data_IF_985792196747
#
_entry.id   IF_985792196747
#
_cell.length_a   1.000
_cell.length_b   1.000
_cell.length_c   1.000
_cell.angle_alpha   90.00
_cell.angle_beta   90.00
_cell.angle_gamma   90.00
#
_symmetry.space_group_name_H-M   'P 1'
#
loop_
_entity.id
_entity.type
_entity.pdbx_description
1 polymer ?
#
# COMPACT_ATOMS: atom_id res chain seq x y z
N UNK A 1 -44.79 14.66 -9.98
CA UNK A 1 -43.97 13.68 -9.48
C UNK A 1 -44.26 12.34 -9.55
N UNK A 2 -44.54 11.55 -11.04
CA UNK A 2 -44.69 10.16 -10.74
C UNK A 2 -43.70 9.07 -10.10
N UNK A 3 -44.06 8.13 -9.83
CA UNK A 3 -43.03 6.86 -8.86
C UNK A 3 -41.90 6.62 -9.33
N UNK A 4 -42.44 6.44 -11.03
CA UNK A 4 -41.53 6.73 -12.08
C UNK A 4 -40.44 7.58 -11.98
N UNK A 5 -40.48 8.31 -12.23
CA UNK A 5 -39.43 9.17 -11.88
C UNK A 5 -38.63 9.20 -10.52
N UNK A 6 -39.19 9.15 -9.83
CA UNK A 6 -38.21 8.62 -8.39
C UNK A 6 -37.19 7.68 -8.17
N UNK A 7 -38.13 6.28 -8.98
CA UNK A 7 -37.41 5.26 -8.86
C UNK A 7 -36.05 5.15 -10.33
N UNK A 8 -36.40 5.58 -11.54
CA UNK A 8 -35.13 5.99 -12.17
C UNK A 8 -33.76 7.21 -11.54
N UNK A 9 -34.43 7.86 -11.28
CA UNK A 9 -33.43 9.18 -10.01
C UNK A 9 -32.64 8.19 -9.35
N UNK A 10 -33.71 7.61 -8.15
CA UNK A 10 -32.93 6.59 -7.34
C UNK A 10 -31.85 5.84 -7.92
N UNK A 11 -32.34 4.84 -9.21
CA UNK A 11 -31.43 3.84 -9.64
C UNK A 11 -29.54 4.62 -10.34
N UNK A 12 -30.14 6.02 -10.82
CA UNK A 12 -29.42 6.63 -11.27
C UNK A 12 -27.81 6.82 -10.32
N UNK A 13 -28.48 7.29 -9.14
CA UNK A 13 -27.87 7.98 -8.27
C UNK A 13 -27.00 6.72 -7.43
N UNK A 14 -27.69 5.78 -7.29
CA UNK A 14 -27.05 4.43 -7.18
C UNK A 14 -26.05 4.28 -7.85
N UNK A 15 -26.16 4.16 -9.00
CA UNK A 15 -25.15 3.81 -10.16
C UNK A 15 -24.20 4.48 -10.23
N UNK A 16 -23.80 6.25 -9.80
CA UNK A 16 -22.72 6.85 -9.19
C UNK A 16 -21.56 6.45 -9.06
N UNK A 17 -22.25 6.03 -7.42
CA UNK A 17 -20.87 5.65 -6.47
C UNK A 17 -20.08 4.32 -7.23
N UNK A 18 -21.22 3.22 -7.46
CA UNK A 18 -21.17 2.47 -8.65
C UNK A 18 -19.83 2.66 -9.60
N UNK A 19 -20.34 3.53 -10.32
CA UNK A 19 -18.98 4.30 -11.85
C UNK A 19 -18.02 4.85 -11.11
N UNK A 20 -18.16 6.02 -10.10
CA UNK A 20 -16.67 6.37 -9.33
C UNK A 20 -16.00 5.27 -8.63
N UNK A 21 -16.70 4.47 -8.07
CA UNK A 21 -15.92 3.42 -7.38
C UNK A 21 -14.58 2.17 -8.68
N UNK A 22 -15.78 1.97 -9.83
CA UNK A 22 -15.00 1.50 -10.57
C UNK A 22 -14.03 2.36 -11.41
N UNK A 23 -14.26 3.82 -11.50
CA UNK A 23 -13.25 4.34 -12.31
C UNK A 23 -12.25 4.38 -11.18
N UNK A 24 -11.84 4.25 -10.07
CA UNK A 24 -10.47 4.62 -8.84
C UNK A 24 -9.80 3.19 -9.25
N UNK A 25 -10.74 2.15 -8.89
CA UNK A 25 -9.97 0.87 -9.59
C UNK A 25 -8.95 0.71 -10.75
N UNK A 26 -10.04 1.14 -11.68
CA UNK A 26 -9.23 1.44 -12.96
C UNK A 26 -8.06 2.53 -13.08
N UNK A 27 -8.21 3.36 -12.07
CA UNK A 27 -7.16 4.65 -12.06
C UNK A 27 -5.63 3.95 -11.00
N UNK A 28 -5.78 2.71 -10.68
CA UNK A 28 -4.77 2.03 -9.78
C UNK A 28 -3.42 2.64 -10.21
N UNK A 29 -2.71 2.78 -11.38
CA UNK A 29 -1.43 2.72 -12.28
C UNK A 29 -1.35 4.45 -12.64
N UNK A 30 -2.30 4.91 -12.82
CA UNK A 30 -2.58 5.97 -13.23
C UNK A 30 -1.63 7.27 -12.33
N UNK A 31 -0.64 8.80 -12.96
CA UNK A 31 -0.40 9.59 -11.71
C UNK A 31 -1.37 10.24 -11.02
N UNK A 32 -0.71 10.52 -10.01
CA UNK A 32 -0.88 10.62 -8.53
C UNK A 32 -1.97 11.62 -8.82
N UNK A 33 -2.17 12.71 -9.91
CA UNK A 33 -3.48 13.65 -9.75
C UNK A 33 -4.72 13.41 -10.58
N UNK A 34 -4.76 12.49 -11.01
CA UNK A 34 -5.80 11.17 -11.31
C UNK A 34 -6.42 10.15 -10.34
N UNK A 35 -5.19 10.30 -9.34
CA UNK A 35 -6.17 9.83 -7.80
C UNK A 35 -7.22 10.66 -6.81
N UNK A 36 -5.84 11.81 -6.76
CA UNK A 36 -6.84 12.72 -6.33
C UNK A 36 -8.07 13.38 -6.80
N UNK A 37 -8.40 13.36 -8.23
CA UNK A 37 -9.51 13.30 -8.87
C UNK A 37 -10.64 12.55 -8.36
N UNK A 38 -9.97 11.13 -8.18
CA UNK A 38 -11.03 10.30 -8.19
C UNK A 38 -11.92 10.49 -6.19
N UNK A 39 -10.78 10.74 -5.69
CA UNK A 39 -11.07 11.02 -4.51
C UNK A 39 -11.79 12.09 -3.81
N UNK A 40 -11.95 13.60 -4.93
CA UNK A 40 -12.89 14.28 -5.32
C UNK A 40 -14.38 14.02 -5.39
N UNK A 41 -14.36 12.93 -6.58
CA UNK A 41 -15.18 12.78 -7.28
C UNK A 41 -15.93 11.77 -6.40
N UNK A 42 -15.60 10.65 -5.61
CA UNK A 42 -16.08 9.81 -4.57
C UNK A 42 -16.72 10.45 -3.64
N UNK A 43 -15.61 11.70 -3.18
CA UNK A 43 -16.72 12.59 -2.05
C UNK A 43 -17.69 12.92 -2.24
N UNK A 44 -17.84 13.31 -3.26
CA UNK A 44 -18.92 14.66 -4.13
C UNK A 44 -20.08 13.23 -4.15
N UNK A 45 -19.81 12.52 -4.95
CA UNK A 45 -20.63 11.11 -5.12
C UNK A 45 -21.06 10.41 -3.92
N UNK A 46 -20.82 10.45 -2.84
CA UNK A 46 -20.90 9.91 -1.70
C UNK A 46 -21.85 10.91 -0.44
N UNK A 47 -21.57 12.47 -0.55
CA UNK A 47 -21.66 13.25 0.13
C UNK A 47 -23.24 13.44 -0.33
N UNK A 48 -23.38 13.15 -1.33
CA UNK A 48 -24.88 13.32 -2.47
C UNK A 48 -25.94 12.81 -2.18
N UNK A 49 -25.46 11.67 -1.98
CA UNK A 49 -26.87 9.74 -1.55
C UNK A 49 -26.90 10.36 -0.64
N UNK A 50 -28.45 10.11 -0.54
CA UNK A 50 -29.51 9.69 0.66
C UNK A 50 -28.98 8.83 1.43
N UNK A 51 -28.52 7.96 1.16
CA UNK A 51 -28.21 6.83 2.20
C UNK A 51 -26.93 7.08 3.04
N UNK A 52 -26.27 8.31 2.64
CA UNK A 52 -24.95 8.18 2.88
C UNK A 52 -25.22 8.41 5.08
N UNK A 53 -25.90 8.70 5.53
CA UNK A 53 -26.02 8.47 7.03
C UNK A 53 -26.11 6.57 7.70
N UNK A 54 -26.87 6.28 7.03
CA UNK A 54 -26.73 4.71 6.96
C UNK A 54 -25.35 3.92 7.00
N UNK A 55 -24.99 4.61 5.28
CA UNK A 55 -23.03 4.09 4.88
C UNK A 55 -22.50 4.94 6.10
N UNK A 56 -22.02 5.56 6.50
CA UNK A 56 -21.72 6.28 7.89
C UNK A 56 -22.08 5.50 9.12
N UNK A 57 -22.83 5.10 9.34
CA UNK A 57 -23.51 4.27 10.29
C UNK A 57 -22.72 2.93 10.25
N UNK A 58 -22.72 2.33 9.19
CA UNK A 58 -22.50 0.90 9.03
C UNK A 58 -20.47 0.94 8.83
N UNK A 59 -20.14 2.12 8.83
CA UNK A 59 -18.54 2.28 8.69
C UNK A 59 -18.12 2.44 9.77
N UNK A 60 -18.69 3.21 10.63
CA UNK A 60 -18.40 3.24 12.17
C UNK A 60 -18.30 1.67 13.41
N UNK A 61 -19.44 1.03 12.66
CA UNK A 61 -19.24 -0.29 13.23
C UNK A 61 -18.46 -1.39 12.93
N UNK A 62 -17.24 -1.13 12.28
CA UNK A 62 -16.48 -1.77 11.72
C UNK A 62 -15.16 -2.28 12.61
N UNK A 63 -13.90 -2.35 12.68
CA UNK A 63 -13.44 -3.04 13.98
C UNK A 63 -12.17 -2.28 13.55
N UNK A 64 -12.19 -1.47 12.93
CA UNK A 64 -10.83 -0.36 11.70
C UNK A 64 -11.27 1.30 12.60
N UNK A 65 -12.57 1.12 12.76
CA UNK A 65 -13.10 2.45 13.25
C UNK A 65 -12.23 3.26 14.49
N UNK A 66 -12.18 2.16 15.26
CA UNK A 66 -11.85 2.50 16.91
C UNK A 66 -10.47 2.97 16.77
N UNK A 67 -9.82 2.29 15.81
CA UNK A 67 -8.36 2.31 15.65
C UNK A 67 -7.69 3.60 15.05
N UNK A 68 -9.07 3.98 13.82
CA UNK A 68 -8.79 4.75 13.48
C UNK A 68 -9.28 6.48 14.30
N UNK A 69 -10.08 6.22 14.81
CA UNK A 69 -10.21 7.71 15.82
C UNK A 69 -9.22 7.92 16.54
N UNK A 70 -8.65 7.21 17.12
CA UNK A 70 -7.75 6.86 18.59
C UNK A 70 -6.41 7.27 17.59
N UNK A 71 -6.21 6.76 16.33
CA UNK A 71 -4.82 7.30 15.52
C UNK A 71 -5.07 8.76 15.63
N UNK A 72 -5.92 9.45 14.73
CA UNK A 72 -6.41 10.64 14.60
C UNK A 72 -6.78 11.56 16.19
N UNK A 73 -7.12 10.91 17.21
CA UNK A 73 -7.22 11.92 18.61
C UNK A 73 -5.73 11.57 19.11
N UNK A 74 -5.03 11.08 19.22
CA UNK A 74 -4.08 10.83 19.92
C UNK A 74 -2.83 11.78 18.74
N UNK A 75 -3.01 11.98 17.79
CA UNK A 75 -1.76 12.66 16.95
C UNK A 75 -2.31 14.14 17.61
N UNK A 76 -3.65 14.33 17.21
CA UNK A 76 -3.82 16.20 17.47
C UNK A 76 -3.46 16.06 18.82
N UNK A 77 -3.85 15.08 20.19
CA UNK A 77 -3.29 15.26 21.12
C UNK A 77 -1.74 15.80 21.22
N UNK A 78 -0.89 15.01 20.29
CA UNK A 78 0.43 15.57 20.27
C UNK A 78 0.79 16.92 19.64
N UNK A 79 0.08 16.95 18.66
CA UNK A 79 0.09 18.48 18.18
C UNK A 79 -0.40 19.49 19.18
N UNK A 80 -1.29 19.19 20.26
CA UNK A 80 -1.48 20.31 21.22
C UNK A 80 -0.95 19.81 22.32
N UNK A 81 -0.15 19.07 22.73
CA UNK A 81 0.71 19.07 23.60
C UNK A 81 2.15 19.29 23.52
N UNK A 82 2.60 19.31 22.28
CA UNK A 82 3.80 19.35 21.67
C UNK A 82 3.74 20.27 20.97
N UNK A 83 5.68 20.87 20.44
CA UNK A 83 5.75 21.76 19.56
C UNK A 83 5.65 22.00 17.79
N UNK A 84 5.39 23.20 17.38
CA UNK A 84 4.96 23.22 16.09
C UNK A 84 6.29 23.09 15.34
N UNK A 85 5.94 22.41 13.85
CA UNK A 85 7.19 21.76 13.30
C UNK A 85 7.05 22.48 11.98
N UNK A 86 7.63 23.10 10.70
CA UNK A 86 7.31 23.63 9.67
C UNK A 86 6.40 22.45 8.84
N UNK A 87 6.90 21.64 8.99
CA UNK A 87 5.92 20.26 8.57
C UNK A 87 4.81 19.36 9.26
N UNK A 88 4.74 19.88 10.15
CA UNK A 88 3.24 19.51 11.22
C UNK A 88 1.81 19.63 10.66
N UNK A 89 1.61 21.16 9.74
CA UNK A 89 0.62 20.93 9.06
C UNK A 89 0.10 20.17 8.10
N UNK A 90 1.45 19.75 7.11
CA UNK A 90 1.77 18.70 5.94
C UNK A 90 1.41 17.14 6.33
N UNK A 91 2.05 16.98 7.78
CA UNK A 91 1.57 15.88 8.44
C UNK A 91 0.50 15.57 9.19
N UNK A 92 -0.22 16.65 9.06
CA UNK A 92 -1.78 16.38 9.57
C UNK A 92 -2.44 16.41 8.52
N UNK A 93 -2.13 16.97 7.39
CA UNK A 93 -2.69 16.22 6.19
C UNK A 93 -2.59 15.42 5.62
N UNK A 94 -1.61 14.58 5.72
CA UNK A 94 -1.51 12.84 5.04
C UNK A 94 -1.96 12.53 6.16
N UNK A 95 -2.38 12.49 7.55
CA UNK A 95 -3.21 11.60 8.54
C UNK A 95 -4.18 12.09 8.22
N UNK A 96 -5.24 13.06 8.12
CA UNK A 96 -6.54 13.21 7.70
C UNK A 96 -6.86 12.91 6.39
N UNK A 97 -5.94 12.73 5.25
CA UNK A 97 -5.97 12.16 3.76
C UNK A 97 -6.20 10.40 4.20
N UNK A 98 -5.31 9.86 4.43
CA UNK A 98 -5.20 8.54 5.36
C UNK A 98 -6.70 7.76 5.31
N UNK A 99 -6.85 8.89 6.82
CA UNK A 99 -8.58 8.43 7.79
C UNK A 99 -9.71 8.36 6.60
N UNK A 100 -9.52 9.48 5.08
CA UNK A 100 -10.13 9.88 4.67
C UNK A 100 -10.77 8.97 3.14
N UNK A 101 -9.54 8.34 2.96
CA UNK A 101 -9.23 7.23 2.07
C UNK A 101 -10.20 6.34 2.62
N UNK A 102 -9.67 5.64 3.74
CA UNK A 102 -10.22 5.01 4.42
C UNK A 102 -11.55 4.85 4.27
N UNK A 103 -11.73 5.55 4.98
CA UNK A 103 -13.46 6.04 5.09
C UNK A 103 -14.15 5.99 3.60
N UNK A 104 -14.32 6.31 2.50
CA UNK A 104 -14.84 6.56 1.90
C UNK A 104 -14.87 4.67 0.91
N UNK A 105 -13.60 4.23 1.38
CA UNK A 105 -13.70 2.45 0.57
C UNK A 105 -14.39 2.03 1.76
N UNK A 106 -14.39 1.62 2.81
CA UNK A 106 -15.17 1.59 3.59
C UNK A 106 -16.94 1.92 3.76
N UNK A 107 -17.16 2.77 2.99
CA UNK A 107 -18.78 3.54 2.85
C UNK A 107 -19.00 2.62 1.82
N UNK A 108 -18.72 2.18 1.22
CA UNK A 108 -18.88 1.45 -0.26
C UNK A 108 -19.92 0.06 -0.03
N UNK A 109 -21.29 0.03 -0.81
CA UNK A 109 -21.69 -1.28 -0.77
C UNK A 109 -21.02 -2.52 -1.40
N UNK A 110 -21.80 -3.61 -0.60
CA UNK A 110 -21.00 -5.22 -1.19
C UNK A 110 -20.68 -4.96 -2.95
N UNK A 111 -21.67 -4.72 -3.80
CA UNK A 111 -21.66 -4.71 -4.89
C UNK A 111 -20.64 -3.54 -5.41
N UNK A 112 -20.40 -2.21 -5.25
CA UNK A 112 -19.28 -1.53 -5.27
C UNK A 112 -18.17 -1.37 -5.09
N UNK A 113 -18.23 -2.30 -3.90
CA UNK A 113 -16.52 -2.81 -3.40
C UNK A 113 -16.14 -3.58 -4.43
N UNK A 114 -17.13 -4.67 -5.03
CA UNK A 114 -16.94 -5.98 -5.75
C UNK A 114 -16.52 -5.21 -7.05
N UNK A 115 -17.00 -4.30 -7.77
CA UNK A 115 -16.82 -3.91 -9.23
C UNK A 115 -15.72 -2.88 -8.87
N UNK A 116 -15.09 -2.36 -8.29
CA UNK A 116 -13.83 -1.66 -7.44
C UNK A 116 -12.88 -2.38 -7.45
N UNK A 117 -12.63 -3.72 -7.05
CA UNK A 117 -11.58 -4.49 -7.21
C UNK A 117 -11.82 -5.07 -8.34
N UNK A 118 -13.06 -5.57 -8.87
CA UNK A 118 -12.55 -6.27 -10.55
C UNK A 118 -12.18 -4.97 -11.40
N UNK A 119 -12.56 -3.80 -11.21
CA UNK A 119 -11.92 -2.78 -12.04
C UNK A 119 -10.14 -2.26 -11.73
N UNK A 120 -9.71 -2.65 -10.58
CA UNK A 120 -8.13 -2.95 -10.25
C UNK A 120 -7.44 -4.08 -11.15
N UNK A 121 -8.28 -5.15 -10.88
CA UNK A 121 -7.48 -6.14 -11.48
C UNK A 121 -7.55 -6.10 -12.99
N UNK A 122 -8.76 -5.67 -13.86
CA UNK A 122 -8.29 -5.23 -15.09
C UNK A 122 -7.36 -3.92 -15.12
N UNK A 123 -7.41 -3.03 -14.49
CA UNK A 123 -6.18 -2.45 -14.76
C UNK A 123 -5.05 -2.72 -14.43
N UNK A 124 -4.02 -3.22 -13.68
CA UNK A 124 -3.70 -4.70 -13.30
C UNK A 124 -2.99 -5.60 -14.98
N UNK A 125 -4.24 -5.64 -15.03
CA UNK A 125 -3.72 -6.60 -16.33
C UNK A 125 -3.24 -5.46 -18.19
N UNK A 126 -4.17 -4.83 -18.05
CA UNK A 126 -3.65 -3.42 -18.80
C UNK A 126 -2.56 -3.13 -18.31
N UNK A 127 -1.89 -2.72 -17.27
CA UNK A 127 -0.49 -2.21 -17.09
C UNK A 127 0.32 -3.37 -17.49
N UNK A 128 0.79 -4.24 -17.05
CA UNK A 128 1.01 -5.71 -17.86
C UNK A 128 0.71 -5.81 -19.05
N UNK A 129 -0.29 -5.51 -19.97
CA UNK A 129 0.18 -5.14 -21.71
C UNK A 129 0.65 -4.01 -22.00
N UNK A 130 0.71 -2.76 -21.12
CA UNK A 130 1.80 -1.70 -21.35
C UNK A 130 2.81 -2.11 -21.55
N UNK A 131 3.67 -2.69 -20.43
CA UNK A 131 4.72 -2.97 -20.04
C UNK A 131 5.15 -4.16 -21.26
N UNK A 132 4.81 -5.10 -21.59
CA UNK A 132 4.70 -6.20 -22.55
C UNK A 132 5.26 -5.51 -23.71
N UNK A 133 3.96 -4.65 -24.27
CA UNK A 133 3.56 -3.62 -25.71
C UNK A 133 5.02 -2.89 -26.09
N UNK A 134 5.72 -2.35 -24.87
CA UNK A 134 6.74 -1.20 -24.69
C UNK A 134 8.05 -2.36 -25.24
N UNK A 135 7.88 -3.32 -24.20
CA UNK A 135 9.26 -4.42 -24.53
C UNK A 135 9.72 -5.15 -26.35
N UNK A 136 8.02 -4.95 -26.84
CA UNK A 136 8.06 -5.64 -28.12
C UNK A 136 7.99 -4.68 -29.13
N UNK A 137 7.82 -3.31 -28.88
CA UNK A 137 7.62 -2.29 -29.99
C UNK A 137 7.83 -0.86 -29.45
N UNK A 138 8.58 -0.83 -28.06
CA UNK A 138 9.47 0.60 -27.67
C UNK A 138 8.13 1.57 -27.33
N UNK A 139 7.49 1.59 -27.34
CA UNK A 139 6.23 2.64 -26.69
C UNK A 139 6.59 3.87 -26.26
N UNK A 140 6.24 5.01 -26.55
CA UNK A 140 6.49 6.74 -26.12
C UNK A 140 6.70 6.97 -24.71
N UNK A 141 7.58 7.56 -24.37
CA UNK A 141 7.65 7.80 -22.89
C UNK A 141 6.39 9.06 -22.41
N UNK A 142 4.84 8.53 -22.18
CA UNK A 142 4.31 9.63 -21.96
C UNK A 142 3.61 9.57 -20.61
N UNK A 143 3.46 10.70 -20.33
CA UNK A 143 2.97 10.99 -18.60
C UNK A 143 2.12 9.44 -18.30
N UNK A 144 1.27 9.28 -19.00
CA UNK A 144 0.01 8.47 -18.20
C UNK A 144 0.82 6.93 -17.97
N UNK A 145 1.46 6.39 -18.61
CA UNK A 145 2.05 5.52 -18.45
C UNK A 145 3.85 5.28 -18.51
N UNK A 146 4.55 6.59 -18.21
CA UNK A 146 5.76 6.54 -18.57
C UNK A 146 6.51 5.86 -16.92
N UNK A 147 5.46 6.07 -15.74
CA UNK A 147 5.71 5.54 -14.28
C UNK A 147 5.74 3.93 -14.56
N UNK A 148 5.27 3.51 -15.42
CA UNK A 148 5.28 2.06 -15.81
C UNK A 148 6.32 1.08 -16.45
N UNK A 149 7.21 2.04 -17.36
CA UNK A 149 7.74 1.70 -18.21
C UNK A 149 9.36 2.30 -17.77
N UNK A 150 9.66 3.23 -17.18
CA UNK A 150 10.86 3.83 -16.50
C UNK A 150 10.99 4.05 -15.07
N UNK A 151 12.03 3.46 -14.65
CA UNK A 151 12.41 3.89 -12.91
C UNK A 151 12.79 5.00 -13.19
N UNK A 152 11.57 6.18 -12.34
CA UNK A 152 11.86 7.64 -12.22
C UNK A 152 11.52 7.55 -11.00
N UNK A 153 12.15 7.95 -9.82
CA UNK A 153 12.53 8.07 -8.34
C UNK A 153 11.40 6.97 -7.53
N UNK A 154 10.55 7.09 -6.49
CA UNK A 154 9.79 6.23 -6.00
C UNK A 154 8.69 6.00 -6.47
N UNK A 155 7.90 6.67 -7.42
CA UNK A 155 7.00 6.60 -8.02
C UNK A 155 6.91 5.22 -9.21
N UNK A 156 7.80 4.59 -9.77
CA UNK A 156 8.29 3.19 -10.20
C UNK A 156 8.02 2.32 -9.34
N UNK A 157 8.32 2.31 -8.00
CA UNK A 157 8.09 1.29 -7.26
C UNK A 157 7.16 1.25 -6.41
N UNK A 158 6.37 1.93 -6.63
CA UNK A 158 4.91 2.18 -5.64
C UNK A 158 3.85 1.65 -7.26
N UNK A 159 4.08 1.39 -8.15
CA UNK A 159 3.53 0.79 -9.30
C UNK A 159 3.76 -1.05 -9.53
N UNK A 160 5.01 -1.32 -9.07
CA UNK A 160 5.29 -2.36 -8.86
C UNK A 160 5.01 -3.15 -7.34
N UNK A 161 4.67 -1.98 -6.37
CA UNK A 161 4.08 -3.25 -5.50
C UNK A 161 2.69 -2.90 -5.43
N UNK A 162 2.01 -2.10 -5.95
CA UNK A 162 0.53 -2.22 -6.51
C UNK A 162 0.26 -3.58 -7.39
N UNK A 163 1.27 -3.47 -8.36
CA UNK A 163 1.14 -5.08 -9.32
C UNK A 163 1.13 -6.28 -8.53
N UNK A 164 2.24 -6.13 -7.57
CA UNK A 164 2.54 -6.99 -6.55
C UNK A 164 1.41 -7.80 -5.76
N UNK A 165 0.72 -6.40 -5.09
CA UNK A 165 -0.62 -6.61 -4.59
C UNK A 165 -1.78 -7.56 -5.68
N UNK A 166 -1.96 -6.99 -6.81
CA UNK A 166 -2.57 -7.71 -7.54
C UNK A 166 -2.53 -9.03 -8.15
N UNK A 167 -1.05 -9.43 -8.15
CA UNK A 167 -0.87 -10.78 -8.34
C UNK A 167 -1.05 -11.74 -7.13
N UNK A 168 -0.89 -11.13 -5.90
CA UNK A 168 -1.51 -11.92 -4.63
C UNK A 168 -3.08 -11.96 -4.37
N UNK A 169 -3.92 -11.15 -5.27
CA UNK A 169 -5.22 -11.30 -5.60
C UNK A 169 -5.72 -12.45 -7.00
N UNK A 170 -4.69 -12.20 -7.74
CA UNK A 170 -5.07 -13.30 -8.34
C UNK A 170 -4.60 -15.18 -8.21
N UNK A 171 -3.39 -14.65 -7.71
CA UNK A 171 -3.53 -16.16 -7.23
C UNK A 171 -4.34 -16.91 -6.00
N UNK A 172 -4.43 -15.69 -5.56
CA UNK A 172 -5.69 -16.01 -3.97
C UNK A 172 -7.21 -16.35 -4.95
N UNK A 173 -7.94 -15.52 -6.02
CA UNK A 173 -8.62 -16.37 -6.90
C UNK A 173 -8.76 -17.45 -7.41
N UNK A 174 -7.37 -17.96 -8.08
CA UNK A 174 -7.34 -19.37 -8.49
C UNK A 174 -7.23 -20.53 -7.46
N UNK A 175 -6.56 -19.74 -6.11
CA UNK A 175 -6.97 -21.15 -5.32
C UNK A 175 -8.36 -21.34 -4.92
N UNK A 176 -9.50 -20.62 -5.02
CA UNK A 176 -11.02 -20.80 -4.51
C UNK A 176 -11.50 -22.12 -5.09
N UNK A 177 -12.10 -23.32 -4.49
CA UNK A 177 -12.65 -24.30 -4.79
C UNK A 177 -13.83 -24.34 -5.73
N UNK A 178 -14.69 -23.07 -5.43
CA UNK A 178 -16.00 -23.11 -6.48
C UNK A 178 -15.61 -22.67 -7.85
N UNK A 179 -14.23 -22.26 -7.99
CA UNK A 179 -13.82 -21.63 -9.21
C UNK A 179 -13.97 -22.14 -10.63
N UNK A 180 -14.74 -22.01 -11.64
CA UNK A 180 -14.90 -22.76 -13.00
C UNK A 180 -13.35 -22.97 -13.50
N UNK A 181 -13.20 -23.97 -14.43
CA UNK A 181 -11.62 -24.16 -14.81
C UNK A 181 -11.44 -22.87 -15.56
N UNK A 182 -12.20 -22.54 -16.58
CA UNK A 182 -11.97 -21.34 -17.50
C UNK A 182 -11.18 -19.91 -16.62
N UNK A 183 -12.32 -20.21 -15.72
CA UNK A 183 -11.94 -18.60 -14.48
C UNK A 183 -10.79 -19.14 -14.08
N UNK A 184 -10.35 -19.88 -13.54
CA UNK A 184 -9.32 -20.36 -12.78
C UNK A 184 -7.84 -20.58 -13.65
N UNK A 185 -8.13 -20.61 -15.35
CA UNK A 185 -6.98 -20.36 -16.26
C UNK A 185 -6.94 -19.39 -16.22
N UNK A 186 -7.53 -18.64 -16.51
CA UNK A 186 -7.97 -17.13 -16.45
C UNK A 186 -6.86 -16.26 -15.37
N UNK A 187 -7.16 -16.34 -14.06
CA UNK A 187 -6.41 -16.29 -12.75
C UNK A 187 -5.42 -16.61 -12.64
N UNK A 188 -4.97 -17.64 -13.18
CA UNK A 188 -3.89 -18.55 -12.89
C UNK A 188 -2.64 -17.86 -14.00
N UNK A 189 -3.23 -17.58 -15.69
CA UNK A 189 -2.95 -16.72 -16.60
C UNK A 189 -2.06 -15.37 -16.45
N UNK A 190 -3.39 -14.06 -15.45
CA UNK A 190 -2.96 -13.31 -14.70
C UNK A 190 -2.31 -13.27 -13.51
N UNK A 191 -2.12 -14.02 -13.01
CA UNK A 191 -1.17 -14.45 -11.58
C UNK A 191 0.34 -14.48 -12.41
N UNK A 192 0.19 -15.73 -13.45
CA UNK A 192 1.94 -15.51 -13.66
C UNK A 192 1.95 -14.20 -14.39
N UNK A 193 1.08 -13.85 -15.72
CA UNK A 193 1.32 -12.67 -15.95
C UNK A 193 2.23 -10.94 -15.18
N UNK A 194 1.19 -11.17 -14.25
CA UNK A 194 1.51 -10.53 -12.99
C UNK A 194 2.82 -10.47 -12.40
N UNK A 195 3.03 -11.64 -11.97
CA UNK A 195 4.17 -12.25 -11.14
C UNK A 195 5.76 -12.14 -11.81
N UNK A 196 5.40 -12.14 -13.20
CA UNK A 196 6.54 -12.35 -14.36
C UNK A 196 7.21 -11.12 -14.83
N UNK A 197 5.77 -10.08 -15.01
CA UNK A 197 6.06 -8.73 -14.76
C UNK A 197 6.72 -7.95 -13.32
N UNK A 198 6.51 -8.53 -12.58
CA UNK A 198 7.36 -7.97 -11.18
C UNK A 198 8.43 -8.83 -10.88
N UNK A 199 8.58 -9.63 -11.55
CA UNK A 199 9.78 -10.33 -10.86
C UNK A 199 11.27 -10.10 -12.14
N UNK A 200 10.74 -9.64 -13.57
CA UNK A 200 11.55 -9.70 -14.57
C UNK A 200 11.86 -8.00 -15.19
N UNK A 201 10.74 -7.34 -15.10
CA UNK A 201 10.66 -5.76 -15.39
C UNK A 201 11.03 -4.74 -14.27
N UNK A 202 10.54 -5.30 -12.63
CA UNK A 202 10.76 -4.21 -11.98
C UNK A 202 11.85 -4.04 -11.07
N UNK A 203 12.65 -2.81 -11.19
CA UNK A 203 13.43 -2.61 -10.97
C UNK A 203 13.92 -2.32 -9.05
N UNK A 204 12.65 -2.60 -8.73
CA UNK A 204 12.12 -2.60 -6.95
C UNK A 204 12.06 -3.99 -6.44
N UNK A 205 13.40 -4.13 -5.83
CA UNK A 205 13.35 -4.94 -4.79
C UNK A 205 12.13 -4.62 -4.15
N UNK A 206 11.68 -3.91 -3.52
CA UNK A 206 10.38 -3.85 -2.35
C UNK A 206 9.78 -4.78 -2.95
N UNK A 207 9.06 -4.57 -4.40
CA UNK A 207 7.92 -5.50 -5.08
C UNK A 207 8.06 -6.74 -5.27
N UNK A 208 9.33 -7.34 -5.26
CA UNK A 208 9.89 -8.67 -5.36
C UNK A 208 9.82 -9.41 -4.58
N UNK A 209 10.17 -8.83 -2.79
CA UNK A 209 10.11 -9.24 -1.53
C UNK A 209 8.70 -9.47 -1.33
N UNK A 210 8.01 -7.82 -1.58
CA UNK A 210 6.58 -8.08 -1.32
C UNK A 210 5.76 -9.14 -1.87
N UNK A 211 5.80 -9.58 -3.00
CA UNK A 211 5.41 -10.59 -4.17
C UNK A 211 5.44 -12.11 -3.20
N UNK A 212 7.03 -12.35 -2.92
CA UNK A 212 7.10 -13.68 -2.33
C UNK A 212 6.63 -13.45 -1.27
N UNK A 213 6.24 -12.51 -0.71
CA UNK A 213 5.35 -12.50 1.10
C UNK A 213 4.16 -12.70 0.82
N UNK A 214 3.27 -12.18 -0.39
CA UNK A 214 1.92 -12.33 -0.85
C UNK A 214 1.75 -14.16 -1.22
N UNK A 215 2.51 -14.58 -2.07
CA UNK A 215 2.19 -15.79 -2.34
C UNK A 215 2.61 -17.03 -1.07
N UNK A 216 3.27 -16.66 -0.09
CA UNK A 216 2.78 -17.25 1.30
C UNK A 216 2.21 -16.86 1.94
N UNK A 217 1.83 -15.40 2.15
CA UNK A 217 0.31 -15.53 2.56
C UNK A 217 -0.67 -15.94 1.74
N UNK A 218 -0.86 -15.64 0.76
CA UNK A 218 -2.25 -16.96 -0.50
C UNK A 218 -1.93 -18.52 0.08
N UNK A 219 -0.69 -19.04 0.04
CA UNK A 219 -0.83 -20.55 1.00
C UNK A 219 -1.07 -20.39 2.40
N UNK A 220 -0.93 -19.61 3.10
CA UNK A 220 -1.37 -19.58 4.62
C UNK A 220 -2.84 -19.20 4.54
N UNK A 221 -3.16 -18.43 4.18
CA UNK A 221 -4.72 -17.99 3.91
C UNK A 221 -5.58 -19.05 3.61
N UNK A 222 -4.93 -19.96 2.12
CA UNK A 222 -5.96 -21.15 1.65
C UNK A 222 -5.67 -23.00 2.51
N UNK A 223 -5.03 -22.87 3.32
CA UNK A 223 -4.46 -23.75 4.15
C UNK A 223 -4.37 -24.11 5.73
N UNK A 224 -3.82 -22.92 5.87
CA UNK A 224 -3.95 -22.51 7.47
C UNK A 224 -3.09 -23.42 8.38
N UNK A 225 -2.82 -24.02 8.14
CA UNK A 225 -1.51 -25.06 8.63
C UNK A 225 -0.18 -24.78 8.87
N UNK A 226 0.64 -24.95 9.45
CA UNK A 226 2.08 -24.76 9.67
C UNK A 226 2.66 -25.35 8.29
N UNK A 227 2.22 -26.56 8.41
CA UNK A 227 2.78 -27.63 7.35
C UNK A 227 2.28 -27.05 6.18
N UNK A 228 1.25 -26.40 5.63
CA UNK A 228 1.31 -25.42 4.31
C UNK A 228 2.05 -24.25 4.34
N UNK A 229 2.29 -23.52 5.22
CA UNK A 229 3.05 -22.68 5.84
C UNK A 229 4.56 -22.69 5.39
N UNK A 230 5.17 -23.88 6.15
CA UNK A 230 6.50 -24.48 5.65
C UNK A 230 6.71 -24.68 4.07
N UNK A 231 5.49 -25.74 3.50
CA UNK A 231 5.89 -26.35 2.49
C UNK A 231 5.63 -24.93 1.40
N UNK A 232 4.86 -24.20 1.80
CA UNK A 232 4.52 -22.72 0.78
C UNK A 232 5.94 -21.64 0.79
N UNK A 233 6.54 -21.80 1.86
CA UNK A 233 7.69 -21.38 2.27
C UNK A 233 9.47 -21.56 1.11
N UNK A 234 9.40 -23.21 1.74
CA UNK A 234 9.85 -23.90 0.56
C UNK A 234 9.75 -23.88 -1.19
N UNK A 235 8.56 -23.63 -1.27
CA UNK A 235 8.45 -23.40 -2.40
C UNK A 235 8.89 -21.73 -3.29
N UNK A 236 8.70 -20.96 -2.13
CA UNK A 236 8.37 -19.62 -2.79
C UNK A 236 9.96 -19.17 -2.83
N UNK A 237 11.14 -19.89 -2.09
CA UNK A 237 12.46 -20.31 -1.49
C UNK A 237 12.90 -21.02 -3.30
N UNK A 238 12.08 -22.05 -3.75
CA UNK A 238 12.77 -22.55 -4.85
C UNK A 238 12.46 -21.69 -6.20
N UNK A 239 11.04 -20.67 -6.43
CA UNK A 239 11.26 -19.93 -6.98
C UNK A 239 12.45 -18.63 -7.03
N UNK A 240 12.87 -18.24 -5.80
CA UNK A 240 12.98 -17.09 -5.54
C UNK A 240 14.95 -17.75 -6.39
N UNK A 241 14.82 -18.78 -5.76
CA UNK A 241 16.32 -19.28 -6.01
C UNK A 241 16.58 -19.68 -7.95
N UNK A 242 15.52 -19.83 -8.13
CA UNK A 242 15.20 -20.09 -9.64
C UNK A 242 15.04 -18.43 -10.85
N UNK A 243 14.97 -17.60 -10.05
CA UNK A 243 14.44 -16.49 -10.65
C UNK A 243 15.71 -15.68 -10.41
N UNK A 244 16.97 -15.87 -9.25
CA UNK A 244 17.86 -15.54 -9.09
C UNK A 244 19.04 -16.22 -10.20
N UNK A 245 19.04 -17.62 -10.17
CA UNK A 245 19.95 -17.83 -11.30
C UNK A 245 19.17 -18.11 -12.90
N UNK A 246 18.36 -17.37 -13.06
CA UNK A 246 17.41 -17.47 -14.60
C UNK A 246 17.53 -15.90 -14.78
N UNK A 247 17.44 -14.70 -14.01
CA UNK A 247 17.15 -13.27 -14.52
C UNK A 247 19.11 -12.63 -13.95
N UNK A 248 19.29 -12.19 -14.49
CA UNK A 248 20.65 -11.41 -14.77
C UNK A 248 20.43 -10.40 -13.65
N UNK A 249 19.00 -9.49 -13.76
CA UNK A 249 18.59 -8.44 -13.25
C UNK A 249 18.40 -9.02 -12.04
N UNK A 250 17.96 -10.12 -11.93
CA UNK A 250 17.51 -10.45 -10.24
C UNK A 250 18.85 -10.95 -9.40
N UNK A 251 19.67 -11.53 -10.25
CA UNK A 251 21.35 -11.82 -10.27
C UNK A 251 21.85 -10.63 -9.35
N UNK A 252 21.83 -9.66 -10.34
CA UNK A 252 23.07 -8.52 -10.03
C UNK A 252 22.51 -7.75 -8.99
N UNK A 253 20.72 -7.28 -8.55
CA UNK A 253 20.20 -6.70 -7.72
C UNK A 253 20.05 -6.89 -6.54
N UNK A 254 20.52 -8.49 -5.95
CA UNK A 254 20.43 -8.93 -4.70
C UNK A 254 22.52 -9.20 -4.40
N UNK A 255 22.64 -9.28 -5.59
CA UNK A 255 24.13 -9.20 -5.30
C UNK A 255 24.97 -7.79 -4.73
N UNK A 256 24.43 -6.99 -5.47
CA UNK A 256 24.42 -5.31 -4.99
C UNK A 256 24.23 -5.09 -3.61
N UNK A 257 22.92 -5.39 -3.33
CA UNK A 257 22.43 -5.86 -1.98
C UNK A 257 23.02 -6.55 -0.66
N UNK A 258 23.30 -7.90 -1.41
CA UNK A 258 24.47 -8.51 -0.30
C UNK A 258 26.12 -7.12 -0.02
N UNK A 259 26.62 -7.00 -1.15
CA UNK A 259 27.44 -5.74 -1.31
C UNK A 259 27.18 -4.94 0.17
N UNK A 260 26.06 -4.24 -0.39
CA UNK A 260 25.38 -2.87 0.69
C UNK A 260 25.76 -3.54 2.01
N UNK A 261 25.09 -4.55 2.76
CA UNK A 261 24.81 -4.79 3.67
C UNK A 261 26.10 -5.21 4.64
N UNK A 262 27.07 -5.98 3.84
CA UNK A 262 28.26 -6.24 4.47
C UNK A 262 29.04 -4.64 4.41
N UNK A 263 29.02 -3.38 3.75
CA UNK A 263 29.16 -2.26 3.81
C UNK A 263 29.15 -1.45 4.84
N UNK A 264 27.64 -1.34 5.74
CA UNK A 264 27.31 -0.98 6.74
C UNK A 264 27.87 -1.35 7.80
N UNK A 265 28.67 -2.22 7.74
CA UNK A 265 29.10 -2.59 9.49
C UNK A 265 31.19 -1.51 9.46
N UNK A 266 31.09 -1.61 8.22
CA UNK A 266 32.30 -0.29 8.06
C UNK A 266 31.90 1.34 8.49
N UNK A 267 32.01 2.16 9.25
CA UNK A 267 31.83 3.70 9.55
C UNK A 267 31.95 4.48 8.00
N UNK A 268 32.50 4.17 7.24
CA UNK A 268 32.29 4.79 5.79
C UNK A 268 31.63 4.83 4.24
N UNK A 269 30.64 4.15 4.86
CA UNK A 269 29.39 3.74 3.44
C UNK A 269 27.94 4.16 3.95
N UNK A 270 27.96 5.44 4.32
CA UNK A 270 26.67 6.36 4.59
C UNK A 270 25.88 6.81 2.46
N UNK A 271 27.08 6.15 1.68
CA UNK A 271 26.14 6.52 0.52
C UNK A 271 25.46 5.32 -0.55
N UNK A 272 25.34 3.96 0.57
CA UNK A 272 24.22 2.79 -0.18
C UNK A 272 23.07 3.73 0.14
N UNK A 273 21.89 3.02 -0.48
CA UNK A 273 20.79 3.13 -0.03
C UNK A 273 20.32 2.24 1.06
N UNK A 274 21.02 1.58 1.60
CA UNK A 274 20.71 0.92 2.81
C UNK A 274 21.62 1.23 3.96
N UNK A 275 22.64 1.84 3.64
CA UNK A 275 23.18 2.73 4.78
C UNK A 275 22.28 3.99 5.39
N UNK A 276 21.64 4.56 4.39
CA UNK A 276 21.14 5.60 4.48
C UNK A 276 20.07 5.10 5.25
N UNK A 277 19.43 4.39 4.94
CA UNK A 277 17.97 3.75 5.74
C UNK A 277 18.47 3.42 6.66
N UNK A 278 19.63 2.70 7.32
CA UNK A 278 19.73 2.06 8.53
C UNK A 278 20.36 3.26 9.25
N UNK A 279 21.21 4.21 9.18
CA UNK A 279 21.01 5.61 9.84
C UNK A 279 19.28 6.36 10.16
N UNK A 280 18.76 6.64 8.93
CA UNK A 280 17.56 6.79 8.81
C UNK A 280 16.48 6.24 10.24
N UNK A 281 16.81 4.61 10.66
CA UNK A 281 16.01 3.85 11.54
C UNK A 281 16.91 4.36 13.08
N UNK A 282 18.26 4.06 12.74
CA UNK A 282 19.00 4.73 13.71
C UNK A 282 18.33 6.26 14.84
N UNK A 283 18.03 6.94 13.92
CA UNK A 283 17.57 8.16 14.25
C UNK A 283 16.31 8.21 14.93
N UNK A 284 15.22 7.36 14.17
CA UNK A 284 13.87 7.35 14.28
C UNK A 284 13.92 6.71 15.66
N UNK A 285 14.42 5.36 15.87
CA UNK A 285 14.42 4.74 17.55
C UNK A 285 15.24 5.16 18.34
N UNK A 286 16.29 5.96 18.21
CA UNK A 286 17.21 6.97 19.19
C UNK A 286 15.67 8.05 19.88
N UNK A 287 15.51 8.90 18.79
CA UNK A 287 14.01 9.53 19.23
C UNK A 287 13.01 9.22 19.77
N UNK A 288 12.79 7.57 19.75
CA UNK A 288 11.58 6.63 20.14
C UNK A 288 11.98 6.67 21.80
N UNK A 289 13.14 6.52 21.88
CA UNK A 289 13.93 6.45 22.92
C UNK A 289 13.70 7.70 23.93
N UNK A 290 14.07 9.03 23.25
CA UNK A 290 14.21 10.37 24.04
C UNK A 290 12.70 10.36 24.55
N UNK A 291 11.67 10.08 23.73
CA UNK A 291 10.10 10.80 24.34
C UNK A 291 9.28 9.39 23.80
N UNK A 292 9.44 8.56 24.55
CA UNK A 292 8.46 7.10 24.11
C UNK A 292 7.10 7.98 24.52
N UNK A 293 6.50 8.16 24.68
CA UNK A 293 4.86 8.47 25.59
C UNK A 293 4.35 9.55 24.19
N UNK A 294 5.30 10.40 24.22
CA UNK A 294 4.59 11.43 23.23
C UNK A 294 5.38 11.84 21.98
N UNK A 295 6.29 10.90 21.72
CA UNK A 295 7.13 11.35 20.22
C UNK A 295 8.15 12.74 20.77
N UNK A 296 8.63 12.86 19.51
CA UNK A 296 9.29 14.23 19.73
C UNK A 296 8.92 15.45 18.88
N UNK A 297 7.07 14.97 18.54
CA UNK A 297 5.97 15.70 17.89
C UNK A 297 5.68 15.66 16.78
N UNK A 298 4.24 15.79 16.10
CA UNK A 298 3.91 15.51 15.25
C UNK A 298 4.88 16.82 13.87
N UNK A 299 5.56 16.05 12.47
CA UNK A 299 6.20 16.72 11.69
C UNK A 299 7.76 17.18 11.95
N UNK A 300 8.18 16.65 13.32
CA UNK A 300 9.44 17.10 13.23
C UNK A 300 10.71 15.95 12.82
N UNK A 301 10.25 15.16 11.93
CA UNK A 301 11.50 14.21 10.87
C UNK A 301 12.69 15.21 10.80
N UNK A 302 12.06 16.04 9.70
CA UNK A 302 12.68 16.81 8.99
C UNK A 302 13.66 17.67 9.42
N UNK A 303 13.68 18.19 10.46
CA UNK A 303 14.12 18.94 11.59
C UNK A 303 15.22 18.17 11.99
N UNK A 304 15.07 16.92 12.91
CA UNK A 304 16.24 15.52 13.23
C UNK A 304 16.64 15.46 12.06
N UNK A 305 16.37 15.15 11.21
CA UNK A 305 16.72 14.51 9.91
C UNK A 305 18.01 15.59 9.81
N UNK A 306 18.10 16.87 9.43
CA UNK A 306 18.80 17.87 9.20
C UNK A 306 19.94 17.65 9.91
N UNK A 307 19.36 18.04 11.58
CA UNK A 307 21.01 17.94 12.33
C UNK A 307 21.39 16.57 12.17
N UNK A 308 21.27 15.35 12.32
CA UNK A 308 21.71 14.25 12.14
C UNK A 308 22.55 14.08 10.70
N UNK A 309 22.24 14.64 9.38
CA UNK A 309 22.40 14.58 8.46
C UNK A 309 23.90 15.53 8.31
N UNK A 310 23.93 16.73 8.89
CA UNK A 310 24.74 17.49 9.15
C UNK A 310 26.33 16.94 9.72
N UNK A 311 25.86 15.76 10.84
CA UNK A 311 26.83 15.30 11.89
C UNK A 311 27.68 14.42 11.23
N UNK A 312 27.03 13.85 9.74
CA UNK A 312 28.17 13.20 8.97
C UNK A 312 28.13 13.45 7.52
N UNK A 313 27.73 14.10 6.97
CA UNK A 313 27.92 15.21 5.65
C UNK A 313 29.12 15.30 5.46
N UNK A 314 29.83 15.39 5.76
CA UNK A 314 31.33 15.77 5.60
C UNK A 314 31.88 14.98 5.11
N UNK A 315 31.40 13.40 5.71
CA UNK A 315 32.13 12.31 5.45
C UNK A 315 31.62 11.53 4.40
N UNK A 316 30.36 12.06 3.64
CA UNK A 316 29.93 11.58 2.48
C UNK A 316 30.60 12.12 1.23
N UNK A 317 30.57 10.90 -0.42
CA UNK A 317 31.35 11.81 -1.20
C UNK A 317 30.56 12.53 -1.85
N UNK A 318 31.56 13.62 -2.41
CA UNK A 318 31.27 14.93 -3.13
C UNK A 318 29.92 14.97 -3.89
N UNK A 319 30.28 13.77 -4.57
CA UNK A 319 28.93 13.02 -5.89
C UNK A 319 27.72 13.04 -4.87
N UNK A 320 27.22 12.65 -4.01
CA UNK A 320 26.17 12.14 -2.82
C UNK A 320 25.06 13.59 -3.11
N UNK A 321 24.14 13.02 -3.99
CA UNK A 321 22.88 13.84 -3.95
C UNK A 321 22.49 14.81 -2.64
N UNK A 322 22.20 15.76 -2.92
CA UNK A 322 21.70 17.30 -1.91
C UNK A 322 21.07 16.94 -1.36
N UNK A 323 19.89 16.35 -2.16
CA UNK A 323 18.60 16.22 -1.60
C UNK A 323 17.90 14.86 -0.91
N UNK A 324 18.80 14.00 -0.42
CA UNK A 324 19.43 12.76 0.29
C UNK A 324 18.92 13.77 1.62
N UNK A 325 19.37 14.92 2.01
CA UNK A 325 19.37 15.78 2.99
C UNK A 325 17.80 15.88 3.25
N UNK A 326 17.71 16.22 1.77
CA UNK A 326 15.69 16.45 2.69
C UNK A 326 14.91 15.53 2.47
N UNK A 327 15.25 14.29 2.96
CA UNK A 327 14.30 12.90 2.92
C UNK A 327 13.56 13.20 3.75
N UNK A 328 12.00 13.09 3.30
CA UNK A 328 10.93 13.67 4.73
C UNK A 328 10.49 12.61 4.96
N UNK A 329 11.12 11.03 5.03
CA UNK A 329 10.87 9.84 6.18
C UNK A 329 11.68 9.33 6.35
N UNK A 330 11.78 8.44 7.16
CA UNK A 330 12.75 7.31 7.57
C UNK A 330 12.50 6.33 6.52
N UNK A 331 11.78 6.15 5.43
CA UNK A 331 11.10 4.74 5.07
C UNK A 331 10.31 3.79 5.58
N UNK A 332 10.11 4.29 7.08
CA UNK A 332 9.09 3.18 7.90
C UNK A 332 8.20 3.98 8.48
N UNK A 333 6.60 3.96 8.16
CA UNK A 333 5.74 4.29 8.63
C UNK A 333 5.76 4.10 10.41
N UNK A 334 5.76 2.75 10.74
CA UNK A 334 5.99 2.28 12.48
C UNK A 334 7.25 3.31 13.04
N UNK A 335 8.21 3.12 12.44
CA UNK A 335 9.26 4.25 13.06
C UNK A 335 8.82 5.67 12.88
N UNK A 336 8.52 6.40 11.98
CA UNK A 336 8.22 7.97 11.73
C UNK A 336 6.99 7.44 12.83
N UNK A 337 5.81 7.22 12.82
CA UNK A 337 4.96 7.26 13.93
C UNK A 337 5.12 7.39 15.22
N UNK A 338 5.89 6.31 15.48
CA UNK A 338 6.27 6.23 16.52
C UNK A 338 7.35 7.58 17.36
N UNK A 339 8.54 7.47 16.49
CA UNK A 339 9.34 9.15 16.52
C UNK A 339 8.16 9.89 17.07
N UNK A 340 7.23 10.46 15.91
CA UNK A 340 6.59 11.60 16.01
C UNK A 340 5.38 11.80 17.10
N UNK A 341 4.68 10.57 17.45
CA UNK A 341 3.70 10.46 18.57
C UNK A 341 4.15 9.50 19.05
N UNK A 342 5.33 8.73 19.80
CA UNK A 342 5.57 7.86 21.01
C UNK A 342 4.81 6.68 20.48
N UNK A 343 5.57 5.55 21.41
CA UNK A 343 5.15 4.21 21.32
C UNK A 343 3.42 4.00 21.08
N UNK A 344 2.38 4.51 22.25
CA UNK A 344 1.22 4.70 21.89
C UNK A 344 0.62 5.28 20.53
N UNK A 345 0.75 5.77 19.83
CA UNK A 345 0.67 5.91 18.74
C UNK A 345 1.48 4.87 17.30
N UNK A 346 2.52 4.43 17.67
CA UNK A 346 2.82 3.13 16.67
C UNK A 346 1.88 2.26 16.94
N UNK A 347 2.03 1.93 18.59
CA UNK A 347 0.83 0.55 18.90
C UNK A 347 -0.46 1.15 17.94
N UNK A 348 -1.45 1.95 18.04
CA UNK A 348 -2.40 2.20 17.51
C UNK A 348 -2.21 2.31 16.17
N UNK A 349 -1.44 2.52 14.79
CA UNK A 349 -1.26 2.19 14.08
C UNK A 349 -1.10 1.01 13.34
N UNK A 350 -0.15 0.28 14.36
CA UNK A 350 -0.13 -1.13 14.27
C UNK A 350 -1.11 -2.11 14.36
N UNK A 351 -2.72 -1.52 15.57
CA UNK A 351 -3.89 -2.24 15.06
C UNK A 351 -4.44 -1.96 14.49
N UNK A 352 -4.57 -0.61 14.15
CA UNK A 352 -5.17 -0.23 12.52
C UNK A 352 -5.10 -1.26 12.01
N UNK A 353 -3.52 -1.51 11.43
CA UNK A 353 -3.52 -2.52 10.30
C UNK A 353 -4.04 -4.17 10.69
N UNK A 354 -3.45 -4.60 11.38
CA UNK A 354 -4.24 -5.41 12.21
C UNK A 354 -5.43 -5.95 12.31
N UNK A 355 -6.11 -5.26 12.77
CA UNK A 355 -7.63 -4.94 12.63
C UNK A 355 -8.15 -5.45 11.12
N UNK A 356 -7.43 -5.03 9.83
CA UNK A 356 -7.91 -5.40 8.66
C UNK A 356 -7.70 -6.65 8.54
N UNK A 357 -6.14 -7.44 8.64
CA UNK A 357 -5.95 -8.50 8.61
C UNK A 357 -6.47 -9.60 9.36
N UNK A 358 -6.85 -9.41 10.79
CA UNK A 358 -7.54 -10.11 11.57
C UNK A 358 -9.41 -10.20 11.49
N UNK A 359 -9.96 -8.93 10.59
CA UNK A 359 -10.80 -9.31 10.04
C UNK A 359 -11.20 -9.98 8.82
N UNK A 360 -10.68 -9.79 8.44
CA UNK A 360 -10.32 -10.80 6.87
C UNK A 360 -9.69 -12.42 7.25
N UNK A 361 -9.11 -12.25 7.94
CA UNK A 361 -8.54 -13.41 8.46
C UNK A 361 -9.60 -14.63 8.59
N UNK A 362 -10.27 -13.98 9.89
CA UNK A 362 -11.57 -14.57 10.59
C UNK A 362 -12.62 -14.56 9.55
N UNK A 363 -12.90 -13.83 8.28
CA UNK A 363 -13.99 -14.39 7.23
C UNK A 363 -12.88 -15.59 6.02
N UNK A 364 -13.65 -16.78 6.28
CA UNK A 364 -13.54 -17.76 5.05
C UNK A 364 -13.87 -17.07 3.99
N UNK A 365 -13.86 -16.31 3.33
CA UNK A 365 -14.18 -15.84 1.69
C UNK A 365 -13.23 -15.64 0.84
N UNK A 366 -13.74 -15.28 -0.18
CA UNK A 366 -12.91 -14.56 -1.40
C UNK A 366 -12.39 -13.07 -0.80
N UNK A 367 -13.50 -12.40 -0.65
CA UNK A 367 -13.78 -10.80 -0.17
C UNK A 367 -12.74 -11.01 1.14
N UNK A 368 -12.84 -11.92 1.93
CA UNK A 368 -11.87 -11.85 3.22
C UNK A 368 -10.23 -12.41 2.84
N UNK A 369 -9.68 -13.65 2.36
CA UNK A 369 -8.70 -13.82 2.18
C UNK A 369 -7.79 -12.02 0.91
N UNK A 370 -8.52 -11.75 0.19
CA UNK A 370 -8.23 -9.95 -0.45
C UNK A 370 -8.44 -9.29 0.71
N UNK A 371 -8.96 -8.99 1.53
CA UNK A 371 -8.72 -8.29 2.60
C UNK A 371 -7.09 -8.29 3.54
N UNK A 372 -6.70 -9.70 3.90
CA UNK A 372 -5.72 -10.51 4.17
C UNK A 372 -4.39 -9.93 3.16
N UNK A 373 -4.91 -10.10 2.09
CA UNK A 373 -3.70 -9.79 0.85
C UNK A 373 -3.13 -8.23 1.11
N UNK A 374 -3.94 -7.80 0.99
CA UNK A 374 -3.94 -6.05 0.75
C UNK A 374 -3.72 -5.27 2.36
N UNK A 375 -3.92 -5.96 3.29
CA UNK A 375 -3.38 -5.75 4.88
C UNK A 375 -1.92 -6.04 4.76
N UNK A 376 -1.49 -7.01 4.71
CA UNK A 376 -0.45 -7.66 4.69
C UNK A 376 0.37 -6.71 3.47
N UNK A 377 -0.01 -6.21 2.51
CA UNK A 377 0.65 -5.68 1.50
C UNK A 377 1.04 -4.09 1.93
N UNK A 378 -0.10 -3.62 2.57
CA UNK A 378 0.14 -2.36 3.19
C UNK A 378 0.87 -1.92 4.82
N UNK A 379 0.89 -3.62 5.38
CA UNK A 379 2.15 -3.71 6.50
C UNK A 379 3.41 -4.17 6.15
N UNK A 380 3.75 -4.76 5.46
CA UNK A 380 4.81 -4.56 4.29
C UNK A 380 5.47 -3.46 3.81
N UNK A 381 4.70 -3.17 3.50
CA UNK A 381 5.20 -1.66 2.99
C UNK A 381 5.27 -0.60 3.52
N UNK A 382 4.57 -0.58 4.75
CA UNK A 382 4.44 0.72 5.46
C UNK A 382 6.00 -0.05 6.34
N UNK A 383 6.39 -0.80 6.46
CA UNK A 383 7.63 -1.44 7.29
C UNK A 383 9.04 -0.36 6.59
N UNK A 384 8.61 -1.29 4.92
CA UNK A 384 10.14 -0.69 4.24
C UNK A 384 10.15 0.54 3.22
N UNK A 385 9.08 1.34 3.17
CA UNK A 385 8.54 2.62 2.60
C UNK A 385 7.41 3.02 3.54
N UNK A 386 7.10 4.21 3.12
CA UNK A 386 6.17 5.62 3.86
C UNK A 386 5.17 5.16 3.01
N UNK A 387 3.82 4.15 2.82
CA UNK A 387 2.60 4.23 1.87
C UNK A 387 1.64 5.29 2.69
N UNK A 388 1.81 5.19 4.11
CA UNK A 388 0.71 6.17 4.69
C UNK A 388 1.27 7.78 4.37
N UNK A 389 2.32 8.32 3.91
CA UNK A 389 2.73 9.21 3.32
C UNK A 389 2.53 10.00 2.31
N UNK A 390 3.31 8.91 1.43
CA UNK A 390 3.24 8.64 -0.36
C UNK A 390 2.07 8.49 -0.92
N UNK A 391 1.16 9.55 -1.12
CA UNK A 391 0.08 9.49 -1.87
C UNK A 391 0.19 8.51 -3.44
N UNK A 392 1.20 8.68 -3.77
CA UNK A 392 0.93 8.08 -5.35
C UNK A 392 0.70 6.48 -4.92
N UNK A 393 2.00 6.17 -4.55
CA UNK A 393 1.76 4.69 -3.54
C UNK A 393 0.60 4.24 -2.56
N UNK A 394 0.35 4.96 -1.50
CA UNK A 394 -0.66 5.01 -0.43
C UNK A 394 -1.77 4.33 -0.90
N UNK A 395 -2.76 6.04 -1.59
CA UNK A 395 -3.98 5.78 -1.90
C UNK A 395 -4.52 5.31 -2.06
N UNK A 396 -4.15 4.70 -3.65
CA UNK A 396 -4.47 3.30 -3.86
C UNK A 396 -4.76 2.02 -3.22
N UNK A 397 -3.86 1.94 -2.10
CA UNK A 397 -3.70 0.50 -1.63
C UNK A 397 -4.65 0.94 -0.58
N UNK A 398 -4.06 1.80 0.61
CA UNK A 398 -5.31 1.80 1.95
C UNK A 398 -6.43 2.28 0.99
N UNK A 399 -7.16 2.29 0.08
CA UNK A 399 -8.48 2.50 -0.44
C UNK A 399 -8.68 1.09 -0.83
N UNK A 400 -7.97 0.52 -1.60
CA UNK A 400 -8.10 -1.02 -1.62
C UNK A 400 -8.25 -1.92 -0.68
N UNK A 401 -7.46 -1.81 0.42
CA UNK A 401 -7.43 -2.47 1.55
C UNK A 401 -9.18 -2.19 2.24
N UNK A 402 -9.27 -0.50 2.50
CA UNK A 402 -10.87 -0.34 2.64
C UNK A 402 -11.91 -0.37 2.22
N UNK A 403 -11.83 -0.65 0.71
CA UNK A 403 -12.80 -1.62 -0.02
C UNK A 403 -13.00 -3.12 -0.04
N UNK A 404 -11.31 -3.77 0.18
CA UNK A 404 -12.10 -5.26 0.30
C UNK A 404 -12.41 -5.65 1.41
N UNK A 405 -12.69 -4.66 2.51
CA UNK A 405 -13.40 -4.94 3.60
C UNK A 405 -14.73 -4.32 3.53
N UNK A 406 -15.15 -3.16 3.11
CA UNK A 406 -16.19 -2.98 2.46
C UNK A 406 -16.94 -4.48 2.05
N UNK A 407 -16.36 -5.32 0.85
CA UNK A 407 -16.91 -6.13 0.06
C UNK A 407 -17.66 -7.17 0.56
N UNK A 408 -16.65 -8.09 2.27
CA UNK A 408 -17.22 -8.58 2.92
C UNK A 408 -18.47 -8.59 3.64
N UNK A 409 -18.69 -7.46 3.45
CA UNK A 409 -20.05 -7.29 4.68
C UNK A 409 -21.38 -7.61 4.38
N UNK A 410 -21.53 -7.60 2.76
CA UNK A 410 -22.70 -7.99 2.13
C UNK A 410 -22.88 -9.95 2.13
N UNK A 411 -21.89 -10.63 2.68
CA UNK A 411 -22.32 -11.96 2.98
C UNK A 411 -22.94 -12.48 3.67
N UNK A 412 -23.18 -11.31 4.50
CA UNK A 412 -23.76 -11.92 5.88
C UNK A 412 -25.51 -11.86 6.22
N UNK A 413 -25.73 -11.64 4.99
CA UNK A 413 -27.21 -11.62 5.02
C UNK A 413 -27.95 -12.62 3.44
N UNK A 414 -26.49 -13.62 3.08
CA UNK A 414 -27.10 -14.55 2.34
C UNK A 414 -27.40 -15.87 2.37
#
# INVERSE_FOLDING_TARGET
MTVSEAGRRAGLRERMVAVAACCWGLSAFLPVGVMYLNLLIMLLVLGLQPDRRHRWSRMRRTAVAIPMALLLLWSLLVVLAGPWYPDTATRLFHLVRVALIITLGLMLSNAEARLAILAFLASAIVAVLIVLAHRIWGLPDWTIWSSLLTSRNNFSSGNMIVLASASGVFWWMATQPRLDTTRRAAAIAAGLATTATVAMHAQSRNAQLLMAVLLLVVVVCRFRTWRAAAGGAAAVLVLAAGAWSLSPTVHDRFAELASDVRGVQTESDAVTSIGLRWRMAQEAVAAIGENPLMGTGLGSWLSRWHLAWAGFADRLPPDTPPHLADTNNPHNDFLLTGMETGIPGMLILIWLLLAFVATGWRRHSLAGGVTVVFGVAVMVTAAVNAPLRDAALGSTLLWLLAVSMAWHRGADHA
#
